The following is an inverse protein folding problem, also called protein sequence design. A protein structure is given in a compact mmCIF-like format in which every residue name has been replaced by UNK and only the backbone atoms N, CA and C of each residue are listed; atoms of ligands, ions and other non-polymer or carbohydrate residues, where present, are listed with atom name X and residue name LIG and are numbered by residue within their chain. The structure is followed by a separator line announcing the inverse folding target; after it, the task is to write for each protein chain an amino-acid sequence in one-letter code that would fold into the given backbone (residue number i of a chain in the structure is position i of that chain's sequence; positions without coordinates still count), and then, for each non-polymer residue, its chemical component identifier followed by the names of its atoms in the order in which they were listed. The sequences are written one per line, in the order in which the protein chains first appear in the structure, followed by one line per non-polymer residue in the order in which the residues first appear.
data_IF_415082478797
#
_entry.id   IF_415082478797
#
_cell.length_a   1.000
_cell.length_b   1.000
_cell.length_c   1.000
_cell.angle_alpha   90.00
_cell.angle_beta   90.00
_cell.angle_gamma   90.00
#
_symmetry.space_group_name_H-M   'P 1'
#
loop_
_entity.id
_entity.type
_entity.pdbx_description
1 polymer ?
#
# COMPACT_ATOMS: atom_id res chain seq x y z
N UNK A 1 12.42 -4.53 -24.95
CA UNK A 1 12.12 -3.35 -23.88
C UNK A 1 13.29 -3.85 -23.00
N UNK A 2 13.75 -3.38 -22.13
CA UNK A 2 14.49 -3.69 -20.62
C UNK A 2 13.08 -3.99 -19.50
N UNK A 3 12.72 -4.91 -19.48
CA UNK A 3 11.63 -5.16 -18.10
C UNK A 3 12.57 -4.73 -16.90
N UNK A 4 12.51 -3.67 -16.41
CA UNK A 4 12.80 -3.18 -15.10
C UNK A 4 12.13 -4.23 -14.32
N UNK A 5 13.02 -5.03 -13.53
CA UNK A 5 12.65 -5.99 -12.75
C UNK A 5 12.81 -5.21 -11.37
N UNK A 6 11.81 -5.48 -10.16
CA UNK A 6 12.51 -5.21 -8.97
C UNK A 6 11.87 -6.43 -8.11
N UNK A 7 12.66 -6.72 -7.20
CA UNK A 7 13.22 -7.79 -6.11
C UNK A 7 11.92 -7.87 -5.05
N UNK A 8 11.17 -9.04 -4.62
CA UNK A 8 10.06 -8.86 -3.84
C UNK A 8 10.51 -8.91 -2.48
N UNK A 9 11.84 -9.18 -2.05
CA UNK A 9 13.17 -8.69 -0.93
C UNK A 9 12.97 -7.19 -1.04
N UNK A 10 13.32 -6.95 -1.67
CA UNK A 10 13.53 -5.38 -1.94
C UNK A 10 12.60 -4.48 -1.73
N UNK A 11 11.20 -5.13 -2.25
CA UNK A 11 10.23 -4.03 -1.56
C UNK A 11 9.34 -4.37 -0.19
N UNK A 12 9.65 -5.39 0.43
CA UNK A 12 9.45 -5.82 1.96
C UNK A 12 10.44 -4.93 3.20
N UNK A 13 11.67 -5.26 2.01
CA UNK A 13 12.59 -3.98 3.06
C UNK A 13 12.40 -2.73 3.06
N UNK A 14 11.92 -1.94 1.51
CA UNK A 14 11.50 -0.86 1.69
C UNK A 14 10.28 -0.24 2.47
N UNK A 15 9.45 -1.77 2.99
CA UNK A 15 8.29 -1.38 3.76
C UNK A 15 8.91 -1.39 4.78
N UNK A 16 9.80 -2.46 5.63
CA UNK A 16 10.26 -2.36 7.27
C UNK A 16 11.06 -0.69 7.47
N UNK A 17 12.12 -0.40 6.34
CA UNK A 17 12.93 0.67 6.38
C UNK A 17 11.79 1.97 6.62
N UNK A 18 10.84 1.85 5.53
CA UNK A 18 9.71 3.29 5.67
C UNK A 18 8.87 3.26 6.74
N UNK A 19 8.70 1.97 7.18
CA UNK A 19 7.83 2.01 8.52
C UNK A 19 8.76 2.67 9.70
N UNK A 20 10.03 1.86 9.75
CA UNK A 20 10.94 2.73 10.60
C UNK A 20 10.79 3.61 10.74
N UNK A 21 10.80 4.30 9.30
CA UNK A 21 11.33 6.00 9.52
C UNK A 21 10.10 6.79 9.79
N UNK A 22 9.16 6.52 9.42
CA UNK A 22 7.49 6.94 9.60
C UNK A 22 7.32 6.72 11.17
N UNK A 23 7.82 5.85 11.83
CA UNK A 23 6.87 5.27 13.37
C UNK A 23 6.91 6.31 14.13
N UNK A 24 7.29 7.45 14.42
CA UNK A 24 7.35 8.53 15.24
C UNK A 24 6.43 9.22 14.82
N UNK A 25 5.77 9.50 13.67
CA UNK A 25 4.77 10.48 13.00
C UNK A 25 3.68 9.75 12.86
N UNK A 26 3.59 8.51 12.64
CA UNK A 26 2.13 7.19 12.46
C UNK A 26 2.06 7.02 13.84
N UNK A 27 3.08 6.82 14.96
CA UNK A 27 2.44 6.78 15.95
C UNK A 27 1.76 7.68 16.85
N UNK A 28 2.25 9.09 16.61
CA UNK A 28 2.10 9.61 16.88
C UNK A 28 0.34 10.47 16.73
N UNK A 29 0.13 10.18 15.28
CA UNK A 29 -0.94 10.30 14.53
C UNK A 29 -2.30 9.37 14.56
N UNK A 30 -1.55 7.87 15.13
CA UNK A 30 -2.34 6.73 15.46
C UNK A 30 -3.07 7.45 17.20
N UNK A 31 -2.18 8.06 18.00
CA UNK A 31 -2.77 8.15 19.27
C UNK A 31 -3.34 9.37 19.77
N UNK A 32 -3.14 10.35 18.14
CA UNK A 32 -3.86 11.85 18.05
C UNK A 32 -5.22 11.16 17.58
N UNK A 33 -5.32 10.74 16.59
CA UNK A 33 -6.56 10.29 16.01
C UNK A 33 -7.48 9.42 16.95
N UNK A 34 -6.95 8.55 17.90
CA UNK A 34 -7.68 7.47 19.22
C UNK A 34 -8.16 8.35 19.68
N UNK A 35 -7.47 9.51 20.94
CA UNK A 35 -7.91 10.45 21.29
C UNK A 35 -8.91 11.14 20.85
N UNK A 36 -8.75 11.74 19.95
CA UNK A 36 -9.92 12.30 19.88
C UNK A 36 -11.61 11.82 18.92
N UNK A 37 -11.22 10.37 18.48
CA UNK A 37 -12.45 9.57 18.06
C UNK A 37 -12.81 9.04 19.18
N UNK A 38 -11.84 8.91 20.33
CA UNK A 38 -12.60 8.28 21.99
C UNK A 38 -12.82 8.80 22.77
N UNK A 39 -12.98 10.16 22.72
CA UNK A 39 -13.09 11.33 23.92
C UNK A 39 -14.75 11.89 23.57
N UNK A 40 -15.58 11.30 22.56
CA UNK A 40 -16.90 11.76 22.27
C UNK A 40 -17.40 11.07 23.50
N UNK A 41 -18.49 11.11 23.96
CA UNK A 41 -19.32 10.85 25.10
C UNK A 41 -20.02 9.36 24.11
N UNK A 42 -20.55 9.66 22.90
CA UNK A 42 -21.24 8.41 22.41
C UNK A 42 -20.42 7.62 21.55
N UNK A 43 -19.05 7.54 21.89
CA UNK A 43 -17.73 7.32 20.96
C UNK A 43 -17.51 5.79 21.74
N UNK A 44 -17.27 4.93 20.71
CA UNK A 44 -17.36 3.75 21.33
C UNK A 44 -15.96 3.31 22.08
N UNK A 45 -15.43 4.27 22.53
CA UNK A 45 -14.05 3.73 23.39
C UNK A 45 -12.69 4.45 22.81
N UNK A 46 -11.53 4.62 23.53
CA UNK A 46 -10.27 4.51 23.24
C UNK A 46 -9.98 3.69 22.15
N UNK A 47 -10.08 2.42 22.81
CA UNK A 47 -9.09 1.13 22.57
C UNK A 47 -9.39 0.74 21.35
N UNK A 48 -11.39 1.30 20.80
CA UNK A 48 -11.34 0.71 18.86
C UNK A 48 -11.24 1.89 18.42
N UNK A 49 -10.98 2.91 18.79
CA UNK A 49 -10.61 3.82 17.94
C UNK A 49 -9.38 3.99 17.39
N UNK A 50 -8.30 3.39 18.38
CA UNK A 50 -6.91 3.21 18.28
C UNK A 50 -6.61 1.81 17.15
N UNK A 51 -7.50 0.94 17.44
CA UNK A 51 -7.43 -0.56 16.77
C UNK A 51 -7.86 -0.23 15.64
N UNK A 52 -8.76 0.77 15.29
CA UNK A 52 -9.20 1.11 13.60
C UNK A 52 -8.28 1.79 13.43
N UNK A 53 -7.98 2.90 13.70
CA UNK A 53 -6.28 3.81 13.11
C UNK A 53 -5.53 2.59 13.04
N UNK A 54 -5.19 2.31 14.13
CA UNK A 54 -3.82 1.31 14.12
C UNK A 54 -4.33 0.22 12.67
N UNK A 55 -4.73 -0.38 12.95
CA UNK A 55 -5.32 -1.48 11.57
C UNK A 55 -5.35 -0.53 10.12
N UNK A 56 -6.00 1.11 10.12
CA UNK A 56 -5.89 1.72 9.17
C UNK A 56 -4.18 2.34 8.19
N UNK A 57 -3.66 2.94 9.44
CA UNK A 57 -2.54 3.29 8.93
C UNK A 57 -1.89 2.03 8.89
N UNK A 58 -1.35 1.07 9.64
CA UNK A 58 -0.68 0.17 8.87
C UNK A 58 -1.04 -0.73 8.39
N UNK A 59 -1.98 -0.85 8.03
CA UNK A 59 -2.58 -2.20 7.58
C UNK A 59 -2.67 -2.03 6.41
N UNK A 60 -3.47 -0.42 5.65
CA UNK A 60 -3.25 -0.37 4.66
C UNK A 60 -2.15 -0.15 3.52
N UNK A 61 -0.65 0.28 3.85
CA UNK A 61 0.34 -0.17 3.20
C UNK A 61 0.74 -1.35 2.79
N UNK A 62 0.82 -2.37 3.80
CA UNK A 62 0.94 -3.86 4.29
C UNK A 62 -0.17 -4.38 2.87
N UNK A 63 -1.31 -4.21 3.04
CA UNK A 63 -2.72 -4.97 2.10
C UNK A 63 -2.21 -4.47 0.57
N UNK A 64 -1.89 -3.38 0.48
CA UNK A 64 -1.52 -2.51 -0.75
C UNK A 64 -0.52 -3.45 -1.43
N UNK A 65 0.95 -3.76 -0.32
CA UNK A 65 2.13 -4.36 -0.97
C UNK A 65 1.73 -5.73 -1.37
N UNK A 66 1.14 -6.29 -0.78
CA UNK A 66 0.53 -7.61 -0.92
C UNK A 66 -0.04 -7.90 -2.39
N UNK A 67 -1.11 -6.93 -2.74
CA UNK A 67 -2.01 -6.47 -3.29
C UNK A 67 -1.19 -6.60 -4.63
N UNK A 68 -0.38 -5.54 -4.73
CA UNK A 68 0.70 -5.29 -5.67
C UNK A 68 1.53 -6.62 -6.19
N UNK A 69 2.16 -7.44 -5.31
CA UNK A 69 2.81 -8.42 -5.05
C UNK A 69 2.48 -9.57 -6.14
N UNK A 70 0.90 -10.11 -5.43
CA UNK A 70 0.19 -11.32 -5.90
C UNK A 70 0.07 -11.21 -7.64
N UNK A 71 -0.67 -9.57 -7.41
CA UNK A 71 -1.73 -9.50 -8.76
C UNK A 71 0.16 -8.57 -9.55
N UNK A 72 0.77 -8.42 -9.22
CA UNK A 72 1.69 -8.45 -10.69
C UNK A 72 2.47 -9.56 -10.64
N UNK A 73 2.74 -10.85 -9.66
CA UNK A 73 3.34 -12.00 -9.92
C UNK A 73 2.15 -12.57 -11.19
N UNK A 74 0.87 -12.27 -11.44
CA UNK A 74 -0.39 -13.11 -11.60
C UNK A 74 -0.18 -12.30 -13.13
N UNK A 75 -0.10 -11.12 -13.32
CA UNK A 75 0.29 -10.71 -14.82
C UNK A 75 1.89 -11.07 -15.47
N UNK A 76 2.95 -11.43 -14.04
CA UNK A 76 3.90 -11.61 -14.65
C UNK A 76 3.52 -13.31 -15.57
N UNK A 77 2.82 -13.66 -15.02
CA UNK A 77 2.88 -15.08 -15.32
C UNK A 77 1.33 -15.30 -16.77
N UNK A 78 0.35 -14.17 -16.93
CA UNK A 78 -0.20 -14.37 -18.05
C UNK A 78 0.27 -13.57 -18.72
N UNK A 79 1.39 -12.70 -19.00
CA UNK A 79 1.75 -11.96 -20.20
C UNK A 79 3.43 -12.61 -20.22
N UNK A 80 3.50 -13.92 -19.72
CA UNK A 80 4.77 -14.68 -19.77
C UNK A 80 6.14 -14.02 -19.91
N UNK A 81 6.00 -12.91 -18.74
CA UNK A 81 7.24 -11.90 -18.65
C UNK A 81 8.30 -12.39 -17.39
N UNK A 82 7.87 -13.43 -17.05
CA UNK A 82 8.63 -14.33 -16.02
C UNK A 82 7.66 -15.35 -15.20
N UNK A 83 8.21 -16.49 -15.08
CA UNK A 83 7.85 -17.47 -14.37
C UNK A 83 7.31 -17.29 -13.13
N UNK A 84 6.25 -17.55 -12.20
CA UNK A 84 6.07 -17.56 -10.79
C UNK A 84 7.01 -17.82 -9.78
N UNK A 85 7.82 -18.55 -10.33
CA UNK A 85 8.42 -18.49 -9.16
C UNK A 85 9.53 -17.85 -8.51
N UNK A 86 9.45 -16.99 -9.89
CA UNK A 86 11.16 -15.72 -10.24
C UNK A 86 11.21 -15.24 -8.63
N UNK A 87 12.13 -14.94 -7.96
CA UNK A 87 11.98 -13.71 -6.67
C UNK A 87 11.36 -12.23 -6.81
N UNK A 88 11.52 -11.51 -8.11
CA UNK A 88 10.41 -10.71 -9.13
C UNK A 88 9.96 -10.41 -9.92
N UNK A 89 9.83 -8.91 -9.77
CA UNK A 89 7.78 -8.69 -9.89
C UNK A 89 8.57 -7.59 -10.71
N UNK A 90 8.04 -7.82 -12.64
CA UNK A 90 8.28 -6.86 -13.37
C UNK A 90 7.36 -5.37 -12.61
N UNK A 91 7.94 -4.52 -13.24
CA UNK A 91 7.53 -2.66 -13.06
C UNK A 91 5.90 -2.62 -13.91
N UNK A 92 5.82 -3.29 -15.21
CA UNK A 92 4.95 -3.18 -15.99
C UNK A 92 3.55 -4.03 -15.08
N UNK A 93 3.79 -5.16 -14.39
CA UNK A 93 2.87 -6.01 -13.83
C UNK A 93 2.44 -5.16 -12.62
N UNK A 94 3.62 -4.53 -11.89
CA UNK A 94 2.49 -3.48 -10.42
C UNK A 94 2.37 -2.59 -11.46
N UNK A 95 2.26 -1.54 -12.33
CA UNK A 95 1.72 -0.85 -12.95
C UNK A 95 -0.05 -1.44 -13.29
N UNK A 96 -0.11 -2.39 -13.92
CA UNK A 96 -1.42 -3.08 -13.91
C UNK A 96 -2.34 -3.48 -12.62
N UNK A 97 -1.11 -3.98 -12.01
CA UNK A 97 -1.72 -4.11 -10.46
C UNK A 97 -2.52 -3.00 -9.62
N UNK A 98 -1.91 -1.95 -9.93
CA UNK A 98 -2.15 -1.10 -9.57
C UNK A 98 -3.39 -0.34 -10.07
N UNK A 99 -3.45 -0.34 -11.05
CA UNK A 99 -4.70 0.28 -12.19
C UNK A 99 -5.95 -0.50 -11.47
N UNK A 100 -5.85 -1.73 -11.30
CA UNK A 100 -7.06 -3.25 -10.83
C UNK A 100 -7.01 -2.32 -9.68
N UNK A 101 -6.36 -2.42 -8.62
CA UNK A 101 -6.33 -2.13 -7.18
C UNK A 101 -7.45 -0.50 -7.27
N UNK A 102 -6.87 0.55 -7.87
CA UNK A 102 -7.84 1.30 -7.87
C UNK A 102 -8.77 1.36 -8.20
N UNK A 103 -9.03 0.44 -9.71
CA UNK A 103 -10.65 0.26 -10.62
C UNK A 103 -11.72 -0.90 -9.10
N UNK A 104 -11.11 -1.52 -8.41
CA UNK A 104 -11.55 -2.56 -7.37
C UNK A 104 -12.44 -1.44 -6.09
N UNK A 105 -11.27 -0.44 -5.84
CA UNK A 105 -11.63 0.33 -4.92
C UNK A 105 -12.40 1.60 -5.04
N UNK A 106 -12.27 1.84 -6.53
CA UNK A 106 -13.67 2.73 -6.90
C UNK A 106 -15.30 2.02 -7.12
N UNK A 107 -15.19 0.44 -7.69
CA UNK A 107 -16.30 -0.44 -7.67
C UNK A 107 -16.75 -0.26 -6.61
N UNK A 108 -15.76 -0.98 -5.65
CA UNK A 108 -16.68 -0.83 -3.77
C UNK A 108 -16.85 0.29 -3.20
N UNK A 109 -16.10 1.54 -3.68
CA UNK A 109 -17.08 2.53 -3.25
C UNK A 109 -17.67 3.21 -3.63
N UNK A 110 -18.62 3.06 -4.94
CA UNK A 110 -19.53 3.00 -5.58
C UNK A 110 -20.91 2.00 -5.43
N UNK A 111 -20.53 0.93 -4.98
CA UNK A 111 -21.21 0.13 -4.45
C UNK A 111 -21.68 0.50 -2.73
N UNK A 112 -20.98 0.88 -1.98
CA UNK A 112 -20.88 1.50 -0.61
C UNK A 112 -21.92 2.96 -0.10
N UNK A 113 -21.43 3.57 -1.36
CA UNK A 113 -21.66 5.13 -1.09
C UNK A 113 -22.50 5.72 -1.74
N UNK A 114 -22.76 4.83 -2.81
CA UNK A 114 -23.89 5.32 -4.14
C UNK A 114 -23.79 6.29 -5.00
N UNK A 115 -22.55 6.80 -4.59
CA UNK A 115 -22.01 7.83 -5.76
C UNK A 115 -21.85 7.71 -7.16
N UNK A 116 -23.56 8.01 -7.77
CA UNK A 116 -23.99 7.35 -9.07
C UNK A 116 -22.80 8.47 -10.28
N UNK A 117 -21.52 8.82 -9.74
CA UNK A 117 -20.56 9.70 -10.67
C UNK A 117 -19.58 9.27 -10.61
N UNK A 118 -18.90 8.65 -11.69
CA UNK A 118 -17.21 8.36 -11.17
C UNK A 118 -16.51 9.66 -10.97
N UNK A 119 -16.09 9.49 -9.95
CA UNK A 119 -15.03 10.58 -9.74
C UNK A 119 -13.92 10.19 -9.97
N UNK A 120 -13.47 10.36 -11.33
CA UNK A 120 -12.45 10.07 -12.19
C UNK A 120 -11.21 10.86 -11.49
N UNK A 121 -11.02 11.68 -11.02
CA UNK A 121 -10.13 12.63 -10.40
C UNK A 121 -9.57 12.01 -9.24
N UNK A 122 -10.78 11.55 -7.91
CA UNK A 122 -10.03 10.67 -7.03
C UNK A 122 -9.43 9.24 -7.11
N UNK A 123 -9.48 8.88 -8.21
CA UNK A 123 -9.14 7.65 -9.05
C UNK A 123 -7.54 7.18 -9.65
N UNK A 124 -7.84 8.56 -9.69
CA UNK A 124 -6.27 9.04 -10.59
C UNK A 124 -5.47 9.60 -9.43
N UNK A 125 -5.65 10.62 -8.33
CA UNK A 125 -5.31 10.74 -7.22
C UNK A 125 -4.56 9.38 -6.44
N UNK A 126 -5.62 8.45 -6.14
CA UNK A 126 -5.40 7.34 -5.60
C UNK A 126 -4.26 5.97 -6.28
N UNK A 127 -4.15 6.15 -7.86
CA UNK A 127 -3.31 5.63 -8.57
C UNK A 127 -1.77 6.52 -8.26
N UNK A 128 -2.04 7.97 -8.59
CA UNK A 128 -0.78 8.33 -7.95
C UNK A 128 0.20 8.42 -6.47
N UNK A 129 -0.93 8.19 -5.92
CA UNK A 129 -0.51 7.92 -4.56
C UNK A 129 0.27 5.99 -4.83
N UNK A 130 -0.67 5.50 -5.28
CA UNK A 130 -0.04 4.01 -5.47
C UNK A 130 1.15 4.04 -5.77
N UNK A 131 1.37 4.64 -6.82
CA UNK A 131 2.47 4.84 -7.75
C UNK A 131 3.86 5.22 -7.28
N UNK A 132 3.24 6.64 -6.13
CA UNK A 132 4.51 7.14 -5.39
C UNK A 132 4.94 6.09 -4.10
N UNK A 133 3.87 5.37 -3.46
CA UNK A 133 4.21 4.91 -2.52
C UNK A 133 5.13 3.61 -2.68
N UNK A 134 4.99 2.88 -4.47
CA UNK A 134 6.10 1.38 -4.83
C UNK A 134 7.45 2.39 -4.81
N UNK A 135 7.01 3.50 -5.65
CA UNK A 135 8.66 4.48 -5.99
C UNK A 135 9.10 4.76 -4.21
N UNK A 136 8.53 4.93 -3.31
CA UNK A 136 9.48 5.36 -2.24
C UNK A 136 9.84 3.88 -1.77
N UNK A 137 9.38 2.81 -1.78
CA UNK A 137 9.27 1.67 -1.21
C UNK A 137 10.51 1.15 -1.50
N UNK A 138 10.89 1.20 -3.19
CA UNK A 138 11.94 0.48 -3.90
C UNK A 138 13.30 1.95 -3.34
N UNK A 139 12.94 2.94 -3.37
CA UNK A 139 14.43 3.71 -2.72
C UNK A 139 15.06 3.61 -1.31
N UNK A 140 13.59 3.57 -0.35
CA UNK A 140 13.87 3.57 0.94
C UNK A 140 14.68 1.80 1.11
N UNK A 141 14.71 0.78 0.22
CA UNK A 141 15.07 -0.20 0.38
C UNK A 141 16.47 0.14 0.12
N UNK A 142 17.10 0.94 -0.49
CA UNK A 142 18.79 1.28 -1.03
C UNK A 142 19.12 2.08 0.48
N UNK A 143 18.62 2.57 1.44
CA UNK A 143 18.70 3.08 2.32
C UNK A 143 19.69 1.84 3.55
N UNK A 144 20.88 2.30 3.00
CA UNK A 144 22.05 0.87 4.00
C UNK A 144 21.67 0.61 5.55
N UNK A 145 21.02 0.10 5.94
CA UNK A 145 21.01 -0.36 7.35
C UNK A 145 21.43 -1.29 7.88
N UNK A 146 22.53 -0.95 9.06
CA UNK A 146 23.56 -2.39 9.02
C UNK A 146 22.85 -3.57 9.70
N UNK A 147 21.58 -3.13 10.22
CA UNK A 147 20.85 -4.51 10.99
C UNK A 147 19.98 -5.05 10.10
N UNK A 148 19.33 -4.45 8.82
CA UNK A 148 18.53 -5.10 8.17
C UNK A 148 19.01 -5.67 6.51
N UNK A 149 19.63 -6.99 7.14
CA UNK A 149 20.20 -7.62 5.95
C UNK A 149 19.37 -8.56 5.40
N UNK A 150 18.37 -8.19 4.27
CA UNK A 150 17.31 -8.59 3.94
C UNK A 150 17.92 -8.45 2.36
#
# INVERSE_FOLDING_TARGET
MHDIMISVSELLKGLLILNLLLSPLTLCLTVYIAIMGGSHPDSPGFLRSFGITAGFIYGTPIGLLVWLIMMGKFFDFIFQITPIANPSVSCLSIFIAAVLFVVAGNIFIDHLYQFKQGNYMISIVALLITILYTVTLYFSAKIPIPWLAI
#
